data_IF_514964414252
#
_entry.id   IF_514964414252
#
_cell.length_a   1.000
_cell.length_b   1.000
_cell.length_c   1.000
_cell.angle_alpha   90.00
_cell.angle_beta   90.00
_cell.angle_gamma   90.00
#
_symmetry.space_group_name_H-M   'P 1'
#
loop_
_entity.id
_entity.type
_entity.pdbx_description
1 polymer ?
#
# COMPACT_ATOMS: atom_id res chain seq x y z
N UNK A 1 -15.18 11.22 5.07
CA UNK A 1 -16.02 10.41 6.15
C UNK A 1 -14.79 9.75 6.90
N UNK A 2 -14.76 10.17 8.03
CA UNK A 2 -13.51 9.10 9.21
C UNK A 2 -14.60 7.66 8.97
N UNK A 3 -13.67 7.02 8.86
CA UNK A 3 -14.16 5.01 9.02
C UNK A 3 -13.93 4.91 10.67
N UNK A 4 -14.67 5.08 11.45
CA UNK A 4 -14.50 4.01 12.89
C UNK A 4 -13.12 3.57 12.50
N UNK A 5 -12.79 3.58 14.19
CA UNK A 5 -11.62 3.21 14.65
C UNK A 5 -11.44 1.25 14.81
N UNK A 6 -12.09 1.29 15.22
CA UNK A 6 -13.33 -0.20 15.56
C UNK A 6 -13.23 -1.06 14.16
N UNK A 7 -13.69 -0.61 12.92
CA UNK A 7 -13.60 -1.30 11.56
C UNK A 7 -12.08 -1.27 10.87
N UNK A 8 -11.28 -0.63 11.27
CA UNK A 8 -9.96 -1.17 10.66
C UNK A 8 -9.46 -2.10 11.30
N UNK A 9 -9.49 -2.21 12.35
CA UNK A 9 -8.77 -3.48 13.00
C UNK A 9 -9.77 -4.60 12.83
N UNK A 10 -11.26 -4.56 12.53
CA UNK A 10 -11.56 -6.04 11.69
C UNK A 10 -11.43 -5.80 10.17
N UNK A 11 -11.06 -4.88 9.85
CA UNK A 11 -10.67 -5.19 8.25
C UNK A 11 -9.32 -5.86 8.37
N UNK A 12 -8.25 -4.95 9.40
CA UNK A 12 -7.19 -5.99 9.49
C UNK A 12 -6.69 -7.39 9.59
N UNK A 13 -7.75 -8.05 10.67
CA UNK A 13 -8.02 -8.86 10.70
C UNK A 13 -8.34 -10.01 9.73
N UNK A 14 -9.57 -9.57 8.84
CA UNK A 14 -10.20 -9.88 7.54
C UNK A 14 -8.88 -10.14 6.22
N UNK A 15 -8.14 -9.03 6.17
CA UNK A 15 -6.80 -9.13 5.18
C UNK A 15 -6.14 -10.40 5.79
N UNK A 16 -5.60 -10.43 7.09
CA UNK A 16 -4.73 -11.59 7.51
C UNK A 16 -5.62 -12.84 7.64
N UNK A 17 -6.46 -12.63 7.93
CA UNK A 17 -7.32 -14.43 7.57
C UNK A 17 -7.35 -14.87 5.56
N UNK A 18 -7.56 -13.68 4.52
CA UNK A 18 -7.06 -13.70 3.28
C UNK A 18 -5.69 -13.86 3.40
N UNK A 19 -4.80 -13.78 3.62
CA UNK A 19 -3.10 -13.73 3.56
C UNK A 19 -2.71 -12.66 3.16
N UNK A 20 -3.28 -11.20 2.74
CA UNK A 20 -2.68 -10.37 2.92
C UNK A 20 -2.32 -9.40 3.97
N UNK A 21 -0.79 -9.92 3.95
CA UNK A 21 -0.17 -8.95 4.62
C UNK A 21 0.09 -7.66 4.18
N UNK A 22 -0.18 -6.71 4.38
CA UNK A 22 0.02 -5.43 4.61
C UNK A 22 0.23 -4.69 5.29
N UNK A 23 1.29 -3.83 5.79
CA UNK A 23 1.38 -2.81 6.65
C UNK A 23 0.42 -1.90 7.29
N UNK A 24 0.35 -1.97 8.31
CA UNK A 24 -1.09 -1.37 8.93
C UNK A 24 -1.02 0.10 8.74
N UNK A 25 0.08 1.16 7.90
CA UNK A 25 -0.56 2.22 7.34
C UNK A 25 -0.49 2.02 6.01
N UNK A 26 0.25 1.38 4.95
CA UNK A 26 -0.34 0.75 3.64
C UNK A 26 -1.95 0.68 3.67
N UNK A 27 -2.28 -0.19 5.12
CA UNK A 27 -3.79 -0.45 4.50
C UNK A 27 -4.92 0.88 5.25
N UNK A 28 -4.29 1.87 5.89
CA UNK A 28 -5.30 2.72 6.30
C UNK A 28 -5.35 3.47 4.65
N UNK A 29 -4.35 3.88 4.17
CA UNK A 29 -4.31 4.84 3.39
C UNK A 29 -4.97 4.10 2.04
N UNK A 30 -4.94 2.88 2.05
CA UNK A 30 -5.55 2.06 0.85
C UNK A 30 -7.38 2.25 1.02
N UNK A 31 -7.88 2.30 2.45
CA UNK A 31 -9.42 2.14 2.21
C UNK A 31 -9.35 3.63 2.60
N UNK A 32 -9.00 4.59 2.99
CA UNK A 32 -9.02 6.77 2.72
C UNK A 32 -9.33 6.51 1.06
N UNK A 33 -8.49 5.87 0.22
CA UNK A 33 -8.16 6.02 -1.31
C UNK A 33 -9.59 5.28 -2.09
N UNK A 34 -10.33 4.25 -1.20
CA UNK A 34 -11.55 3.87 -1.05
C UNK A 34 -12.69 4.61 -0.69
N UNK A 35 -12.75 5.23 0.19
CA UNK A 35 -13.73 6.11 1.06
C UNK A 35 -13.60 7.11 -0.04
N UNK A 36 -12.76 7.80 -1.15
CA UNK A 36 -12.77 9.02 -2.01
C UNK A 36 -13.79 8.20 -3.24
N UNK A 37 -13.63 7.14 -3.42
CA UNK A 37 -14.44 6.26 -4.16
C UNK A 37 -13.46 6.14 -5.41
N UNK A 38 -12.31 6.59 -5.48
CA UNK A 38 -10.79 5.79 -5.97
C UNK A 38 -11.12 4.18 -6.65
N UNK A 39 -11.01 3.88 -7.88
CA UNK A 39 -11.32 2.22 -8.66
C UNK A 39 -10.44 1.75 -7.73
N UNK A 40 -10.76 0.70 -7.32
CA UNK A 40 -9.45 -0.39 -6.98
C UNK A 40 -8.41 -0.39 -7.87
N UNK A 41 -9.33 -0.85 -9.04
CA UNK A 41 -7.70 -1.08 -10.17
C UNK A 41 -6.48 0.22 -10.61
N UNK A 42 -7.26 1.30 -10.31
CA UNK A 42 -6.51 2.59 -10.12
C UNK A 42 -5.52 2.74 -9.20
N UNK A 43 -5.94 2.00 -7.64
CA UNK A 43 -5.20 2.14 -7.02
C UNK A 43 -3.81 0.62 -6.49
N UNK A 44 -4.35 -0.30 -7.18
CA UNK A 44 -3.69 -1.09 -7.80
C UNK A 44 -2.12 -1.03 -8.71
N UNK A 45 -3.02 -0.19 -10.02
CA UNK A 45 -2.26 0.77 -10.82
C UNK A 45 -0.87 1.55 -10.27
N UNK A 46 -1.28 2.44 -9.35
CA UNK A 46 -0.26 3.69 -8.57
C UNK A 46 0.36 2.36 -7.34
N UNK A 47 0.54 1.48 -6.97
CA UNK A 47 0.82 1.12 -5.87
C UNK A 47 1.69 0.07 -6.91
N UNK A 48 1.70 -0.67 -7.81
CA UNK A 48 2.15 -1.12 -8.62
C UNK A 48 3.96 -0.47 -9.07
N UNK A 49 2.96 1.06 -9.54
CA UNK A 49 4.13 1.56 -10.17
C UNK A 49 5.02 2.54 -8.68
N UNK A 50 4.80 2.48 -7.47
CA UNK A 50 5.55 2.72 -6.78
C UNK A 50 6.50 1.76 -6.67
N UNK A 51 5.51 0.51 -6.38
CA UNK A 51 7.08 -0.76 -6.11
C UNK A 51 7.64 -0.79 -7.07
N UNK A 52 7.67 -0.73 -7.84
CA UNK A 52 8.68 -0.68 -9.43
C UNK A 52 9.62 0.46 -8.81
N UNK A 53 9.20 1.74 -9.17
CA UNK A 53 10.37 2.65 -8.79
C UNK A 53 11.11 2.59 -7.56
N UNK A 54 10.55 2.13 -6.73
CA UNK A 54 11.41 1.59 -5.47
C UNK A 54 13.19 0.82 -5.68
N UNK A 55 12.26 -0.42 -6.44
CA UNK A 55 13.74 -1.23 -6.66
C UNK A 55 14.48 -0.62 -8.03
N UNK A 56 14.07 -0.20 -8.80
CA UNK A 56 14.92 1.07 -9.51
C UNK A 56 15.74 1.94 -9.08
N UNK A 57 15.44 2.71 -7.76
CA UNK A 57 16.06 3.69 -7.35
C UNK A 57 17.38 2.94 -6.03
N UNK A 58 16.60 1.57 -5.46
CA UNK A 58 18.19 1.05 -4.84
C UNK A 58 18.96 0.06 -5.78
N UNK A 59 18.92 -0.12 -6.63
CA UNK A 59 19.71 -0.40 -7.91
C UNK A 59 20.73 0.81 -8.45
N UNK A 60 20.43 2.14 -8.25
CA UNK A 60 21.17 2.80 -8.97
C UNK A 60 21.76 3.54 -7.59
N UNK A 61 21.83 3.67 -6.61
CA UNK A 61 22.54 3.66 -5.60
C UNK A 61 23.71 3.18 -4.81
N UNK A 62 23.47 2.00 -5.43
CA UNK A 62 24.40 0.65 -5.30
C UNK A 62 25.86 1.15 -6.24
N UNK A 63 25.45 1.83 -7.34
CA UNK A 63 25.92 1.85 -8.17
C UNK A 63 27.28 2.66 -8.43
N UNK A 64 26.81 3.76 -7.37
CA UNK A 64 28.04 5.10 -7.07
C UNK A 64 28.78 4.88 -6.00
N UNK A 65 28.88 3.58 -5.04
CA UNK A 65 30.19 3.37 -4.08
C UNK A 65 31.24 2.35 -5.02
N UNK A 66 31.36 2.50 -6.00
CA UNK A 66 32.39 1.45 -6.80
C UNK A 66 33.38 2.54 -7.90
N UNK A 67 33.45 3.34 -7.87
CA UNK A 67 34.36 4.66 -8.21
C UNK A 67 35.49 5.11 -7.93
#
# INVERSE_FOLDING_TARGET
>A
MTFPQTHQAELIALAELAGVSAVPGVYAIIIELLALQISPEDIYILLKQICQQSTENQSADNAEYLK
#
